data_IF_953957926175
#
_entry.id   IF_953957926175
#
_cell.length_a   1.000
_cell.length_b   1.000
_cell.length_c   1.000
_cell.angle_alpha   90.00
_cell.angle_beta   90.00
_cell.angle_gamma   90.00
#
_symmetry.space_group_name_H-M   'P 1'
#
loop_
_entity.id
_entity.type
_entity.pdbx_description
1 polymer ?
#
# COMPACT_ATOMS: atom_id res chain seq x y z
N UNK A 1 -4.49 2.92 3.82
CA UNK A 1 -3.15 2.09 4.31
C UNK A 1 -3.06 2.76 5.83
N UNK A 2 -3.37 3.73 6.36
CA UNK A 2 -3.96 3.90 7.58
C UNK A 2 -5.32 3.54 7.71
N UNK A 3 -5.48 2.56 9.30
CA UNK A 3 -4.44 3.30 10.25
C UNK A 3 -3.68 2.10 11.02
N UNK A 4 -3.48 1.17 9.77
CA UNK A 4 -2.67 0.04 10.46
C UNK A 4 -0.80 0.59 9.60
N UNK A 5 -0.80 1.28 9.68
CA UNK A 5 0.40 1.60 8.85
C UNK A 5 1.13 2.29 10.10
N UNK A 6 2.45 2.22 10.12
CA UNK A 6 3.57 2.69 11.16
C UNK A 6 3.92 4.11 11.25
N UNK A 7 2.74 5.11 11.52
CA UNK A 7 3.33 7.12 10.87
C UNK A 7 4.33 7.50 11.64
N UNK A 8 4.82 6.88 12.96
CA UNK A 8 5.89 7.77 13.61
C UNK A 8 7.22 7.12 13.35
N UNK A 9 7.35 6.15 12.79
CA UNK A 9 8.14 5.68 11.86
C UNK A 9 9.67 6.99 11.05
N UNK A 10 10.28 7.43 11.61
CA UNK A 10 11.06 8.29 10.86
C UNK A 10 12.27 7.51 10.35
N UNK A 11 11.98 7.43 8.93
CA UNK A 11 13.51 7.52 8.15
C UNK A 11 14.17 8.78 8.24
N UNK A 12 16.07 8.05 8.83
CA UNK A 12 16.73 8.78 8.36
C UNK A 12 17.81 8.55 7.23
N UNK A 13 18.87 9.31 7.03
CA UNK A 13 19.82 9.00 6.02
C UNK A 13 20.46 8.28 6.33
N UNK A 14 21.08 8.05 7.60
CA UNK A 14 21.43 7.01 8.18
C UNK A 14 21.40 5.26 8.09
N UNK A 15 20.20 5.27 7.94
CA UNK A 15 19.30 3.65 8.35
C UNK A 15 19.24 3.05 6.61
N UNK A 16 19.90 2.04 7.15
CA UNK A 16 20.12 1.01 5.86
C UNK A 16 18.49 0.02 5.58
N UNK A 17 18.29 -0.76 4.83
CA UNK A 17 16.70 -1.66 5.05
C UNK A 17 17.05 -2.49 5.76
N UNK A 18 18.37 -2.95 5.78
CA UNK A 18 18.79 -4.02 6.78
C UNK A 18 18.55 -3.92 8.27
N UNK A 19 18.58 -2.45 8.71
CA UNK A 19 18.13 -1.77 10.14
C UNK A 19 16.41 -2.32 9.84
N UNK A 20 15.99 -1.55 9.01
CA UNK A 20 14.73 -1.82 9.09
C UNK A 20 13.86 -3.44 9.08
N UNK A 21 14.37 -4.15 8.41
CA UNK A 21 14.18 -5.78 8.52
C UNK A 21 14.26 -5.92 9.93
N UNK A 22 15.42 -5.48 10.39
CA UNK A 22 15.15 -6.32 11.66
C UNK A 22 14.63 -5.80 13.06
N UNK A 23 14.33 -4.61 12.89
CA UNK A 23 13.73 -3.88 13.52
C UNK A 23 12.08 -3.40 13.27
N UNK A 24 11.84 -4.08 12.00
CA UNK A 24 10.26 -3.81 11.85
C UNK A 24 9.91 -4.72 12.42
N UNK A 25 10.06 -6.07 12.57
CA UNK A 25 9.47 -7.50 13.00
C UNK A 25 9.24 -6.78 14.52
N UNK A 26 10.42 -6.16 15.52
CA UNK A 26 10.25 -6.29 16.55
C UNK A 26 8.54 -4.78 16.43
N UNK A 27 8.26 -4.16 15.76
CA UNK A 27 7.51 -3.33 15.99
C UNK A 27 6.66 -3.48 15.11
N UNK A 28 5.89 -4.85 15.33
CA UNK A 28 4.94 -5.58 14.28
C UNK A 28 4.43 -4.87 13.03
N UNK A 29 5.52 -4.82 12.72
CA UNK A 29 5.31 -4.43 11.12
C UNK A 29 5.24 -5.53 10.24
N UNK A 30 4.59 -5.46 9.62
CA UNK A 30 4.59 -6.91 8.14
C UNK A 30 4.79 -6.70 6.78
N UNK A 31 4.69 -5.42 6.33
CA UNK A 31 4.81 -4.87 5.07
C UNK A 31 6.12 -4.44 5.24
N UNK A 32 7.46 -4.22 4.13
CA UNK A 32 7.36 -2.67 3.42
C UNK A 32 7.80 -2.58 2.48
N UNK A 33 7.18 -1.21 2.15
CA UNK A 33 7.61 -0.76 0.84
C UNK A 33 8.65 0.81 0.24
N UNK A 34 9.35 -0.01 -0.40
CA UNK A 34 10.82 0.96 -0.95
C UNK A 34 10.64 1.10 -2.50
N UNK A 35 10.87 2.79 -2.84
CA UNK A 35 10.77 3.71 -3.85
C UNK A 35 12.31 3.48 -3.85
N UNK A 36 12.97 2.76 -4.80
CA UNK A 36 13.99 3.01 -5.22
C UNK A 36 14.09 3.73 -6.83
N UNK A 37 15.40 4.70 -6.65
CA UNK A 37 16.04 5.87 -8.59
C UNK A 37 16.90 5.30 -8.43
N UNK A 38 16.71 4.59 -9.80
CA UNK A 38 18.38 4.33 -10.41
C UNK A 38 18.25 5.82 -11.40
N UNK A 39 19.73 5.76 -12.15
CA UNK A 39 20.06 6.71 -13.62
C UNK A 39 18.90 6.12 -14.67
N UNK A 40 18.33 5.23 -14.51
CA UNK A 40 17.76 4.84 -15.78
C UNK A 40 16.59 4.39 -15.47
N UNK A 41 15.82 4.07 -14.00
CA UNK A 41 14.41 4.04 -13.82
C UNK A 41 13.66 4.28 -12.60
N UNK A 42 12.99 4.45 -12.08
CA UNK A 42 12.49 4.12 -10.95
C UNK A 42 11.92 2.67 -10.45
N UNK A 43 12.08 2.08 -9.40
CA UNK A 43 11.23 0.96 -8.76
C UNK A 43 10.83 1.08 -7.88
N UNK A 44 9.74 0.43 -7.60
CA UNK A 44 8.92 -0.13 -6.25
C UNK A 44 9.50 -1.74 -6.32
N UNK A 45 9.66 -1.26 -4.54
CA UNK A 45 10.03 -2.91 -4.13
C UNK A 45 8.86 -3.10 -2.79
N UNK A 46 8.14 -4.24 -3.00
CA UNK A 46 7.25 -4.33 -1.64
C UNK A 46 7.78 -5.85 -1.23
N UNK A 47 8.54 -5.86 0.04
CA UNK A 47 8.64 -6.67 1.08
C UNK A 47 7.71 -7.71 1.88
N UNK A 48 8.37 -8.26 2.40
CA UNK A 48 7.60 -8.86 3.55
C UNK A 48 8.33 -9.36 4.65
N UNK A 49 8.72 -8.32 5.80
CA UNK A 49 9.46 -8.58 6.84
C UNK A 49 9.54 -10.08 7.40
N UNK A 50 9.15 -11.36 7.76
CA UNK A 50 9.06 -12.80 7.75
C UNK A 50 9.07 -13.31 6.75
N UNK A 51 10.68 -13.82 6.20
CA UNK A 51 10.64 -14.98 4.95
C UNK A 51 9.79 -14.73 3.93
N UNK A 52 9.68 -13.76 3.40
CA UNK A 52 8.14 -13.07 2.59
C UNK A 52 9.07 -13.00 1.22
N UNK A 53 7.61 -12.97 0.33
CA UNK A 53 8.54 -12.90 -1.02
C UNK A 53 8.80 -11.32 -1.19
N UNK A 54 9.91 -10.59 -2.35
CA UNK A 54 9.53 -9.43 -2.49
C UNK A 54 8.98 -9.70 -3.86
N UNK A 55 8.49 -8.85 -4.48
CA UNK A 55 8.02 -8.09 -5.41
C UNK A 55 8.22 -6.70 -5.99
N UNK A 56 9.29 -6.50 -7.37
CA UNK A 56 9.75 -5.76 -8.01
C UNK A 56 9.35 -5.24 -8.86
N UNK A 57 9.13 -3.72 -8.87
CA UNK A 57 8.07 -3.40 -10.08
C UNK A 57 8.52 -2.26 -10.87
N UNK A 58 8.89 -1.87 -12.27
CA UNK A 58 9.41 -0.97 -12.24
C UNK A 58 8.16 0.21 -12.56
N UNK A 59 8.45 1.11 -12.36
CA UNK A 59 7.60 2.15 -12.56
C UNK A 59 7.56 3.25 -13.78
N UNK A 60 6.85 2.77 -14.60
CA UNK A 60 6.48 3.41 -16.17
C UNK A 60 6.45 5.11 -15.92
N UNK A 61 5.43 5.35 -15.28
CA UNK A 61 5.02 6.97 -14.91
C UNK A 61 4.50 7.17 -13.39
N UNK A 62 4.61 8.47 -13.13
CA UNK A 62 4.02 8.91 -11.76
C UNK A 62 3.20 9.94 -11.21
N UNK A 63 3.00 10.66 -10.96
CA UNK A 63 2.01 11.80 -10.46
C UNK A 63 2.57 12.15 -8.59
N UNK A 64 2.13 13.31 -8.63
CA UNK A 64 2.61 13.71 -7.05
C UNK A 64 1.19 14.29 -6.45
N UNK A 65 0.60 14.11 -5.47
CA UNK A 65 -0.25 14.29 -4.67
C UNK A 65 -0.82 15.50 -5.17
N UNK A 66 0.04 16.62 -5.03
CA UNK A 66 -0.34 17.93 -5.17
C UNK A 66 -1.00 18.26 -6.12
N UNK A 67 -0.35 17.52 -7.21
CA UNK A 67 -0.49 17.74 -9.07
C UNK A 67 -2.04 17.53 -9.15
N UNK A 68 -2.21 16.00 -8.27
CA UNK A 68 -3.49 15.68 -8.87
C UNK A 68 -4.53 16.51 -8.15
N UNK A 69 -4.35 17.39 -6.85
CA UNK A 69 -5.27 17.87 -5.86
C UNK A 69 -5.45 19.36 -6.68
N UNK A 70 -4.18 19.77 -7.14
CA UNK A 70 -4.76 21.32 -7.83
C UNK A 70 -5.53 21.00 -9.17
N UNK A 71 -5.39 19.68 -9.83
CA UNK A 71 -6.44 19.50 -11.12
C UNK A 71 -7.47 18.93 -10.77
N UNK A 72 -8.32 18.58 -9.69
CA UNK A 72 -9.53 18.07 -9.40
C UNK A 72 -10.19 19.52 -9.22
N UNK A 73 -11.02 20.18 -9.53
CA UNK A 73 -12.53 20.78 -9.74
C UNK A 73 -12.93 21.14 -8.08
N UNK A 74 -12.94 19.66 -7.30
CA UNK A 74 -13.47 20.05 -5.63
C UNK A 74 -13.01 18.63 -5.56
N UNK A 75 -11.77 18.60 -4.57
CA UNK A 75 -10.69 17.66 -3.94
C UNK A 75 -11.48 17.82 -2.79
N UNK A 76 -11.95 16.12 -3.00
CA UNK A 76 -12.71 15.79 -1.48
C UNK A 76 -11.26 15.02 -0.67
N UNK A 77 -11.02 15.64 0.27
CA UNK A 77 -9.24 15.61 1.31
C UNK A 77 -10.47 15.34 2.21
N UNK A 78 -10.73 14.21 3.31
CA UNK A 78 -11.47 14.65 4.88
C UNK A 78 -10.37 13.43 5.35
N UNK A 79 -9.65 13.55 6.41
CA UNK A 79 -9.06 13.34 7.47
C UNK A 79 -9.82 11.60 8.12
N UNK A 80 -10.95 12.40 8.20
CA UNK A 80 -12.30 10.90 8.43
C UNK A 80 -11.96 9.87 8.15
N UNK A 81 -11.94 9.99 6.27
CA UNK A 81 -11.63 8.50 5.48
C UNK A 81 -10.45 8.00 5.44
N UNK A 82 -9.53 8.36 6.40
CA UNK A 82 -8.25 7.63 6.61
C UNK A 82 -8.15 6.80 7.96
N UNK A 83 -9.82 7.46 8.55
CA UNK A 83 -9.83 6.00 9.72
C UNK A 83 -10.14 4.56 9.58
N UNK A 84 -10.95 4.37 8.52
CA UNK A 84 -11.31 3.28 8.60
C UNK A 84 -10.27 2.40 6.86
N UNK A 85 -10.13 1.33 7.14
CA UNK A 85 -9.45 0.66 5.96
C UNK A 85 -9.65 0.74 4.86
N UNK A 86 -8.96 0.89 3.77
CA UNK A 86 -9.87 0.47 2.35
C UNK A 86 -9.84 -0.19 1.69
N UNK A 87 -10.84 -0.40 0.99
CA UNK A 87 -11.32 -1.79 0.13
C UNK A 87 -10.30 -1.84 -1.00
N UNK A 88 -9.80 -3.16 -1.28
CA UNK A 88 -8.94 -3.63 -2.21
C UNK A 88 -9.81 -4.66 -3.07
N UNK A 89 -9.77 -3.98 -4.24
CA UNK A 89 -10.15 -4.42 -5.70
C UNK A 89 -9.24 -5.08 -6.33
N UNK A 90 -9.48 -6.27 -7.28
CA UNK A 90 -8.10 -6.85 -7.82
C UNK A 90 -8.98 -7.12 -8.89
N UNK A 91 -8.65 -6.33 -9.81
CA UNK A 91 -9.96 -6.86 -11.35
C UNK A 91 -8.41 -7.27 -12.45
N UNK A 92 -8.52 -8.56 -12.91
CA UNK A 92 -8.04 -8.80 -14.34
C UNK A 92 -6.85 -9.69 -13.65
N UNK A 93 -6.77 -10.10 -12.41
CA UNK A 93 -5.09 -11.10 -11.63
C UNK A 93 -5.46 -12.67 -12.34
N UNK A 94 -6.99 -12.82 -12.10
CA UNK A 94 -7.48 -14.24 -12.13
C UNK A 94 -7.06 -14.90 -13.44
N UNK A 95 -6.99 -14.44 -14.45
CA UNK A 95 -7.23 -14.75 -15.79
C UNK A 95 -6.10 -15.08 -16.66
N UNK A 96 -4.93 -15.04 -16.16
CA UNK A 96 -3.99 -15.34 -16.99
C UNK A 96 -2.96 -16.59 -16.73
N UNK A 97 -3.61 -17.85 -15.90
CA UNK A 97 -3.02 -18.75 -15.49
C UNK A 97 -1.27 -18.54 -15.18
N UNK A 98 -1.16 -17.33 -14.85
CA UNK A 98 0.47 -17.15 -14.26
C UNK A 98 0.79 -17.42 -12.79
N UNK A 99 1.78 -18.27 -12.56
CA UNK A 99 1.69 -18.84 -11.03
C UNK A 99 1.86 -16.85 -10.06
N UNK A 100 2.95 -15.91 -11.02
CA UNK A 100 3.43 -14.67 -10.32
C UNK A 100 2.47 -13.83 -10.27
N UNK A 101 1.32 -14.09 -11.07
CA UNK A 101 0.24 -13.14 -10.62
C UNK A 101 -0.26 -13.35 -9.61
N UNK A 102 -0.79 -14.67 -9.28
CA UNK A 102 -1.54 -15.03 -8.38
C UNK A 102 -0.21 -14.67 -6.92
N UNK A 103 0.63 -14.79 -6.58
CA UNK A 103 1.38 -14.49 -5.91
C UNK A 103 1.36 -12.99 -5.39
N UNK A 104 1.32 -12.39 -6.56
CA UNK A 104 0.93 -10.40 -6.86
C UNK A 104 -0.28 -10.74 -6.20
N UNK A 105 -1.22 -11.53 -6.14
CA UNK A 105 -2.86 -11.18 -5.78
C UNK A 105 -2.52 -11.17 -4.31
N UNK A 106 -2.15 -12.38 -3.98
CA UNK A 106 -2.42 -13.38 -2.64
C UNK A 106 -1.24 -12.10 -1.70
N UNK A 107 -0.41 -11.88 -2.17
CA UNK A 107 0.66 -10.60 -1.39
C UNK A 107 -0.12 -9.67 -0.97
N UNK A 108 -1.15 -8.94 -2.00
CA UNK A 108 -1.44 -7.45 -1.49
C UNK A 108 -3.09 -7.79 -0.99
N UNK A 109 -3.68 -8.78 -1.33
CA UNK A 109 -4.76 -9.31 -0.22
C UNK A 109 -4.08 -9.13 1.18
N UNK A 110 -3.28 -9.98 1.41
CA UNK A 110 -2.77 -10.02 2.93
C UNK A 110 -1.77 -9.01 3.36
N UNK A 111 -1.76 -7.60 2.78
CA UNK A 111 -1.49 -6.81 3.20
C UNK A 111 -2.63 -5.49 3.47
N UNK A 112 -4.00 -5.95 3.03
CA UNK A 112 -4.92 -5.25 4.13
C UNK A 112 -5.68 -6.13 4.90
N UNK A 113 -6.40 -5.41 6.08
CA UNK A 113 -7.52 -6.71 6.90
C UNK A 113 -8.57 -7.39 5.61
N UNK A 114 -8.83 -8.77 6.37
CA UNK A 114 -9.79 -9.39 5.78
C UNK A 114 -11.02 -8.88 6.04
N UNK A 115 -11.73 -9.13 4.93
CA UNK A 115 -13.39 -8.14 4.68
C UNK A 115 -13.91 -9.44 5.17
N UNK A 116 -14.62 -9.31 6.21
CA UNK A 116 -16.04 -9.90 6.68
C UNK A 116 -17.02 -9.50 6.13
N UNK A 117 -17.80 -9.91 5.24
CA UNK A 117 -19.13 -9.38 4.64
C UNK A 117 -20.47 -8.92 5.80
N UNK A 118 -20.19 -9.52 6.67
CA UNK A 118 -21.08 -9.88 7.52
C UNK A 118 -20.52 -8.65 9.15
N UNK A 119 -19.37 -8.30 8.85
CA UNK A 119 -18.88 -7.21 9.58
C UNK A 119 -18.81 -5.72 9.20
N UNK A 120 -18.99 -5.65 7.64
CA UNK A 120 -18.50 -4.44 7.01
C UNK A 120 -19.47 -3.22 7.11
N UNK A 121 -19.31 -2.50 8.01
CA UNK A 121 -19.80 -1.43 7.83
C UNK A 121 -19.75 -0.13 7.02
N UNK A 122 -20.11 -0.38 5.73
CA UNK A 122 -19.95 0.56 4.55
C UNK A 122 -20.68 2.24 4.58
N UNK A 123 -21.37 2.00 5.76
CA UNK A 123 -21.80 3.58 5.93
C UNK A 123 -21.42 4.70 5.44
N UNK A 124 -20.14 5.05 5.79
CA UNK A 124 -19.39 6.31 5.35
C UNK A 124 -19.60 6.63 3.48
N UNK A 125 -19.78 5.84 3.32
CA UNK A 125 -19.94 6.21 1.22
C UNK A 125 -21.52 6.52 0.80
N UNK A 126 -22.34 6.65 1.62
CA UNK A 126 -23.89 7.24 1.51
C UNK A 126 -23.86 8.88 1.75
N UNK A 127 -23.28 9.09 3.06
CA UNK A 127 -23.49 10.54 3.94
C UNK A 127 -22.67 11.63 3.22
N UNK A 128 -21.98 11.17 2.19
CA UNK A 128 -21.33 12.31 1.49
C UNK A 128 -21.49 12.32 0.21
N UNK A 129 -23.00 11.35 -0.66
CA UNK A 129 -23.38 11.65 -1.53
C UNK A 129 -24.80 12.57 -1.44
N UNK A 130 -25.16 12.91 -0.06
CA UNK A 130 -26.45 14.17 0.01
C UNK A 130 -25.85 15.38 0.60
#
# INVERSE_FOLDING_TARGET
MDPFTAKHLKIMKRNNIKDFVIHGAVLGVTNMMVLTTSETSVQLRMMRFSQGPTLTFRVPEYSLSRHILSTQKRPLIHQKLFDKPPLVVMNGFNQSGKKHLLLVETFIQNMFPSINIDTVSIYLFLTSAI
#
